data_IF_667670376777
#
_entry.id   IF_667670376777
#
_cell.length_a   1.000
_cell.length_b   1.000
_cell.length_c   1.000
_cell.angle_alpha   90.00
_cell.angle_beta   90.00
_cell.angle_gamma   90.00
#
_symmetry.space_group_name_H-M   'P 1'
#
loop_
_entity.id
_entity.type
_entity.pdbx_description
1 polymer ?
#
# COMPACT_ATOMS: atom_id res chain seq x y z
N UNK A 1 1.16 9.27 -11.66
CA UNK A 1 2.38 9.47 -11.18
C UNK A 1 2.48 7.52 -10.63
N UNK A 2 3.39 7.12 -10.55
CA UNK A 2 3.43 5.21 -11.01
C UNK A 2 4.68 4.80 -10.18
N UNK A 3 4.40 3.37 -9.50
CA UNK A 3 4.88 2.64 -8.60
C UNK A 3 4.95 1.08 -8.79
N UNK A 4 5.32 0.66 -7.63
CA UNK A 4 5.23 -0.82 -7.76
C UNK A 4 6.12 -1.77 -6.76
N UNK A 5 6.15 -2.79 -6.53
CA UNK A 5 6.87 -3.73 -5.10
C UNK A 5 8.59 -3.74 -6.20
N UNK A 6 9.50 -3.78 -4.88
CA UNK A 6 11.04 -3.44 -5.37
C UNK A 6 11.48 -4.89 -6.09
N UNK A 7 10.41 -6.16 -6.50
CA UNK A 7 10.53 -7.22 -7.25
C UNK A 7 10.51 -7.03 -8.42
N UNK A 8 9.37 -5.78 -8.98
CA UNK A 8 8.84 -5.86 -10.15
C UNK A 8 7.67 -6.72 -10.27
N UNK A 9 7.20 -7.44 -9.97
CA UNK A 9 5.84 -8.06 -10.33
C UNK A 9 4.34 -7.48 -9.93
N UNK A 10 4.70 -6.69 -9.52
CA UNK A 10 3.56 -5.46 -9.07
C UNK A 10 3.90 -4.18 -9.43
N UNK A 11 2.57 -3.40 -10.06
CA UNK A 11 3.01 -2.20 -10.82
C UNK A 11 1.50 -1.54 -10.13
N UNK A 12 1.47 -0.38 -10.37
CA UNK A 12 0.46 0.77 -10.10
C UNK A 12 0.47 1.97 -10.73
N UNK A 13 -0.57 2.93 -10.88
CA UNK A 13 -0.69 3.91 -11.22
C UNK A 13 -1.48 4.67 -10.30
N UNK A 14 -1.38 6.36 -10.21
CA UNK A 14 -2.22 7.23 -9.30
C UNK A 14 -3.05 8.38 -10.25
N UNK A 15 -4.37 7.88 -10.63
CA UNK A 15 -5.27 8.95 -11.23
C UNK A 15 -5.09 10.08 -10.30
N UNK A 16 -5.05 10.46 -9.27
CA UNK A 16 -4.89 11.61 -8.83
C UNK A 16 -3.89 11.99 -7.84
N UNK A 17 -3.32 12.75 -7.24
CA UNK A 17 -2.58 12.83 -6.15
C UNK A 17 -3.07 12.54 -5.09
N UNK A 18 -2.15 12.49 -3.93
CA UNK A 18 -2.67 11.80 -2.67
C UNK A 18 -3.25 13.01 -1.91
N UNK A 19 -4.74 12.94 -1.36
CA UNK A 19 -4.74 14.04 -0.69
C UNK A 19 -4.12 14.34 0.65
N UNK A 20 -3.06 13.87 1.24
CA UNK A 20 -2.31 13.89 2.70
C UNK A 20 -1.38 12.69 2.15
N UNK A 21 -0.41 12.69 3.35
CA UNK A 21 0.79 11.91 3.36
C UNK A 21 1.35 12.25 4.74
N UNK A 22 1.65 11.19 5.56
CA UNK A 22 2.51 10.87 6.88
C UNK A 22 2.99 9.62 7.57
N UNK A 23 3.77 9.67 8.65
CA UNK A 23 4.39 8.82 8.98
C UNK A 23 3.43 8.04 10.47
N UNK A 24 3.32 6.49 10.33
CA UNK A 24 2.60 5.81 11.25
C UNK A 24 3.23 5.52 11.77
N UNK A 25 2.94 5.12 13.25
CA UNK A 25 4.01 4.44 14.06
C UNK A 25 3.22 3.20 15.34
N UNK A 26 1.83 2.65 14.59
CA UNK A 26 1.29 1.48 14.99
C UNK A 26 1.59 0.44 14.80
N UNK A 27 1.75 -0.42 15.93
CA UNK A 27 2.58 -2.06 15.41
C UNK A 27 1.92 -2.07 14.85
N UNK A 28 0.75 -2.32 13.80
CA UNK A 28 0.35 -3.07 12.46
C UNK A 28 1.55 -2.13 11.78
N UNK A 29 1.59 -1.08 11.09
CA UNK A 29 2.70 -0.71 10.20
C UNK A 29 4.16 -0.62 10.54
N UNK A 30 4.73 -1.17 11.81
CA UNK A 30 5.85 -1.62 12.36
C UNK A 30 6.32 -2.87 11.62
N UNK A 31 5.17 -3.76 12.21
CA UNK A 31 5.47 -5.00 11.44
C UNK A 31 5.38 -4.92 10.12
N UNK A 32 4.47 -4.24 9.57
CA UNK A 32 4.49 -4.64 7.64
C UNK A 32 5.58 -3.53 7.05
N UNK A 33 6.12 -2.88 7.41
CA UNK A 33 7.54 -2.08 7.32
C UNK A 33 8.92 -2.26 8.00
N UNK A 34 9.11 -3.47 8.72
CA UNK A 34 9.77 -3.91 9.65
C UNK A 34 10.63 -2.94 10.21
N UNK A 35 10.29 -1.27 10.29
CA UNK A 35 11.00 -0.37 10.75
C UNK A 35 9.68 0.58 11.77
N UNK A 36 10.67 1.73 12.55
CA UNK A 36 10.00 2.22 13.80
C UNK A 36 8.55 2.73 13.02
N UNK A 37 8.68 3.64 12.34
CA UNK A 37 7.53 3.75 11.63
C UNK A 37 7.36 3.32 9.85
N UNK A 38 5.94 3.65 9.31
CA UNK A 38 5.67 3.76 7.75
C UNK A 38 5.44 5.36 7.28
N UNK A 39 5.98 5.67 6.35
CA UNK A 39 5.48 6.50 5.37
C UNK A 39 4.40 5.41 4.74
N UNK A 40 3.28 6.61 4.48
CA UNK A 40 2.16 6.55 4.01
C UNK A 40 1.38 7.50 3.41
N UNK A 41 0.78 7.37 2.32
CA UNK A 41 0.13 8.41 1.46
C UNK A 41 -1.51 7.98 1.26
N UNK A 42 -2.30 8.59 1.65
CA UNK A 42 -4.10 8.92 1.58
C UNK A 42 -4.50 8.88 0.44
N UNK A 43 -5.90 8.44 -0.12
CA UNK A 43 -6.33 8.81 -1.75
C UNK A 43 -7.30 8.04 -1.43
N UNK A 44 -8.20 8.63 -2.77
CA UNK A 44 -9.80 7.56 -3.00
C UNK A 44 -9.14 6.60 -4.03
N UNK A 45 -9.57 5.26 -3.24
CA UNK A 45 -9.58 4.03 -3.91
C UNK A 45 -9.73 3.77 -5.78
N UNK A 46 -10.92 4.31 -5.46
CA UNK A 46 -11.10 4.47 -7.20
C UNK A 46 -10.12 4.91 -8.06
N UNK A 47 -8.95 5.98 -7.52
CA UNK A 47 -7.74 6.67 -8.10
C UNK A 47 -6.65 5.68 -7.97
N UNK A 48 -6.56 4.66 -7.44
CA UNK A 48 -5.23 4.05 -7.10
C UNK A 48 -5.78 2.50 -7.84
N UNK A 49 -4.93 2.03 -9.52
CA UNK A 49 -5.46 1.50 -10.19
C UNK A 49 -3.65 0.57 -10.28
N UNK A 50 -4.11 -0.83 -10.36
CA UNK A 50 -2.79 -1.59 -10.18
C UNK A 50 -2.71 -2.19 -12.19
N UNK A 51 -1.34 -1.99 -12.27
CA UNK A 51 -1.15 -2.30 -14.11
C UNK A 51 -0.63 -3.40 -14.11
N UNK A 52 -0.07 -3.97 -13.55
CA UNK A 52 0.33 -5.52 -13.14
C UNK A 52 0.42 -5.89 -12.33
N UNK A 53 0.23 -7.60 -12.04
CA UNK A 53 0.44 -8.51 -11.20
C UNK A 53 -0.64 -8.40 -9.55
N UNK A 54 -2.00 -8.14 -10.31
CA UNK A 54 -2.86 -7.52 -9.35
C UNK A 54 -3.38 -8.87 -8.49
N UNK A 55 -3.23 -10.32 -9.65
CA UNK A 55 -2.90 -11.43 -8.75
C UNK A 55 -2.15 -12.06 -8.06
N UNK A 56 -1.32 -11.21 -8.02
CA UNK A 56 0.08 -11.39 -6.94
C UNK A 56 0.14 -11.03 -5.49
N UNK A 57 -1.19 -10.43 -5.37
CA UNK A 57 -1.27 -9.70 -4.20
C UNK A 57 -2.12 -10.41 -3.18
N UNK A 58 -0.82 -10.94 -1.81
CA UNK A 58 -1.56 -11.51 -0.81
C UNK A 58 -2.30 -10.30 0.16
N UNK A 59 -3.43 -10.92 0.58
CA UNK A 59 -4.71 -9.79 1.89
C UNK A 59 -4.45 -10.58 2.88
N UNK A 60 -4.18 -9.76 4.04
CA UNK A 60 -4.29 -9.81 5.39
C UNK A 60 -4.91 -8.51 6.33
N UNK A 61 -6.11 -9.66 6.99
CA UNK A 61 -6.69 -8.12 7.79
C UNK A 61 -6.40 -8.28 9.22
N UNK A 62 -5.99 -6.45 9.08
CA UNK A 62 -4.94 -6.19 9.70
C UNK A 62 -5.55 -5.27 10.92
N UNK A 63 -6.48 -5.81 10.81
CA UNK A 63 -7.78 -4.59 11.84
C UNK A 63 -9.69 -5.12 11.87
N UNK A 64 -10.19 -5.01 12.50
CA UNK A 64 -11.90 -4.83 12.25
C UNK A 64 -12.03 -3.88 11.19
N UNK A 65 -11.19 -3.05 10.66
CA UNK A 65 -11.68 -1.90 10.02
C UNK A 65 -11.15 -1.62 8.41
N UNK A 66 -9.75 -2.50 8.50
CA UNK A 66 -8.94 -2.44 7.63
C UNK A 66 -7.79 -3.34 7.42
N UNK A 67 -7.56 -3.86 6.03
CA UNK A 67 -6.65 -4.67 5.62
C UNK A 67 -5.74 -4.01 4.86
N UNK A 68 -4.37 -4.88 4.77
CA UNK A 68 -2.68 -4.74 3.77
C UNK A 68 -3.01 -5.35 3.07
N UNK A 69 -2.38 -5.16 1.86
CA UNK A 69 -2.08 -6.02 0.57
C UNK A 69 -0.75 -5.90 0.43
N UNK A 70 0.03 -6.69 0.39
CA UNK A 70 1.35 -7.00 -0.30
C UNK A 70 1.93 -7.80 -1.35
N UNK A 71 2.87 -7.57 -2.11
CA UNK A 71 3.13 -8.54 -2.85
C UNK A 71 3.67 -10.26 -2.65
N UNK A 72 3.55 -11.33 -3.09
CA UNK A 72 3.64 -12.38 -2.63
C UNK A 72 4.39 -13.25 -3.44
#
# INVERSE_FOLDING_TARGET
MEGGCMCGAVRYRLASAPSGAGWCHCRTCQRNSGSPAMAFATMPVADFIFTQGEDLLGTIASSESGERRFCT
#
